data_IF_811258177035
#
_entry.id   IF_811258177035
#
_cell.length_a   1.000
_cell.length_b   1.000
_cell.length_c   1.000
_cell.angle_alpha   90.00
_cell.angle_beta   90.00
_cell.angle_gamma   90.00
#
_symmetry.space_group_name_H-M   'P 1'
#
loop_
_entity.id
_entity.type
_entity.pdbx_description
1 polymer ?
#
# COMPACT_ATOMS: atom_id res chain seq x y z
N UNK A 1 -8.94 -18.34 2.18
CA UNK A 1 -7.83 -19.03 1.65
C UNK A 1 -7.54 -18.17 0.78
N UNK A 2 -7.50 -16.82 0.40
CA UNK A 2 -7.71 -16.50 -1.03
C UNK A 2 -5.99 -16.20 -1.89
N UNK A 3 -4.46 -16.62 -0.64
CA UNK A 3 -3.99 -16.99 -1.43
C UNK A 3 -3.17 -17.90 -0.90
N UNK A 4 -3.15 -19.54 -1.49
CA UNK A 4 -2.13 -20.28 -0.99
C UNK A 4 -1.38 -20.37 -2.38
N UNK A 5 0.07 -19.43 -1.91
CA UNK A 5 1.29 -20.17 -2.97
C UNK A 5 1.83 -21.35 -2.82
N UNK A 6 1.68 -22.09 -3.80
CA UNK A 6 2.98 -23.23 -4.17
C UNK A 6 4.18 -22.90 -4.01
N UNK A 7 5.10 -23.08 -2.76
CA UNK A 7 6.09 -22.82 -2.19
C UNK A 7 7.41 -23.90 -2.34
N UNK A 8 6.97 -24.77 -3.55
CA UNK A 8 7.56 -25.80 -3.77
C UNK A 8 8.91 -25.60 -4.62
N UNK A 9 8.46 -24.69 -5.45
CA UNK A 9 9.48 -24.32 -6.68
C UNK A 9 10.93 -22.98 -6.61
N UNK A 10 10.65 -23.01 -4.79
CA UNK A 10 11.52 -21.87 -4.81
C UNK A 10 13.12 -22.32 -4.06
N UNK A 11 13.14 -23.39 -4.41
CA UNK A 11 14.97 -24.26 -4.05
C UNK A 11 15.94 -23.01 -4.98
N UNK A 12 15.67 -22.61 -6.36
CA UNK A 12 16.33 -21.86 -7.02
C UNK A 12 16.42 -20.74 -6.00
N UNK A 13 15.28 -19.99 -5.90
CA UNK A 13 15.59 -18.34 -5.66
C UNK A 13 16.50 -18.34 -4.28
N UNK A 14 16.02 -19.48 -3.60
CA UNK A 14 17.02 -19.63 -2.18
C UNK A 14 18.74 -19.89 -2.20
N UNK A 15 18.89 -20.52 -3.52
CA UNK A 15 20.10 -20.80 -3.81
C UNK A 15 20.85 -19.39 -4.42
N UNK A 16 19.99 -18.89 -5.24
CA UNK A 16 20.38 -17.28 -5.66
C UNK A 16 20.00 -16.18 -4.66
N UNK A 17 19.66 -16.29 -3.62
CA UNK A 17 19.45 -15.80 -2.59
C UNK A 17 20.45 -15.74 -1.46
N UNK A 18 21.22 -17.06 -1.59
CA UNK A 18 22.59 -17.09 -0.43
C UNK A 18 23.67 -16.76 -1.17
N UNK A 19 23.56 -17.16 -2.68
CA UNK A 19 24.97 -16.42 -2.94
C UNK A 19 25.10 -15.54 -3.36
N UNK A 20 24.04 -14.54 -3.98
CA UNK A 20 23.70 -13.39 -3.78
C UNK A 20 24.20 -12.15 -2.17
N UNK A 21 23.81 -12.56 -1.16
CA UNK A 21 24.36 -12.58 -0.02
C UNK A 21 25.77 -12.39 0.79
N UNK A 22 26.52 -13.74 -0.05
CA UNK A 22 27.95 -13.89 0.66
C UNK A 22 28.48 -12.94 -0.65
N UNK A 23 28.66 -12.80 -1.98
CA UNK A 23 28.67 -12.21 -2.82
C UNK A 23 29.51 -10.69 -2.39
N UNK A 24 28.33 -9.87 -0.93
CA UNK A 24 28.56 -9.16 -0.61
C UNK A 24 28.55 -8.82 0.43
N UNK A 25 28.95 -10.07 1.57
CA UNK A 25 28.90 -10.29 2.88
C UNK A 25 29.81 -9.34 3.38
N UNK A 26 31.09 -9.22 2.80
CA UNK A 26 31.92 -8.67 3.21
C UNK A 26 31.73 -6.73 3.16
N UNK A 27 30.94 -6.47 2.68
CA UNK A 27 31.03 -5.26 2.21
C UNK A 27 29.34 -4.65 3.27
N UNK A 28 28.97 -5.44 3.68
CA UNK A 28 27.36 -5.45 5.07
C UNK A 28 27.75 -5.36 6.21
N UNK A 29 27.44 -4.11 7.20
CA UNK A 29 27.92 -4.19 8.58
C UNK A 29 27.22 -5.26 9.37
N UNK A 30 27.71 -5.92 9.81
CA UNK A 30 27.54 -7.06 10.51
C UNK A 30 26.37 -6.93 11.63
N UNK A 31 26.64 -5.10 12.19
CA UNK A 31 25.84 -4.72 13.58
C UNK A 31 24.11 -4.70 12.76
N UNK A 32 23.84 -4.55 11.36
CA UNK A 32 22.13 -4.54 10.88
C UNK A 32 22.10 -6.04 10.16
N UNK A 33 20.73 -6.19 10.66
CA UNK A 33 20.09 -7.59 10.16
C UNK A 33 19.30 -7.32 8.69
N UNK A 34 20.25 -8.10 7.98
CA UNK A 34 20.14 -8.22 6.32
C UNK A 34 18.91 -9.28 5.73
N UNK A 35 18.37 -9.05 5.19
CA UNK A 35 17.27 -9.71 4.37
C UNK A 35 17.47 -9.73 2.86
N UNK A 36 17.46 -10.55 2.01
CA UNK A 36 17.58 -10.69 0.43
C UNK A 36 16.06 -10.61 -0.31
N UNK A 37 15.94 -9.81 -0.70
CA UNK A 37 14.51 -10.08 -1.22
C UNK A 37 13.93 -9.50 -2.61
N UNK A 38 13.48 -10.65 -3.21
CA UNK A 38 12.99 -10.51 -4.83
C UNK A 38 11.70 -10.10 -4.79
N UNK A 39 11.70 -8.42 -5.60
CA UNK A 39 10.34 -7.83 -5.29
C UNK A 39 9.84 -8.15 -6.83
N UNK A 40 8.86 -8.44 -7.28
CA UNK A 40 7.78 -8.27 -8.14
C UNK A 40 6.68 -7.21 -7.97
N UNK A 41 6.59 -5.96 -8.73
CA UNK A 41 5.78 -5.15 -8.79
C UNK A 41 5.25 -4.91 -10.42
N UNK A 42 3.98 -4.14 -10.13
CA UNK A 42 3.68 -3.32 -11.48
C UNK A 42 4.01 -1.70 -11.22
N UNK A 43 4.43 -1.59 -12.33
CA UNK A 43 5.49 -0.01 -12.95
C UNK A 43 4.65 0.60 -12.33
N UNK A 44 3.38 0.40 -12.92
CA UNK A 44 1.89 1.87 -12.55
C UNK A 44 1.85 1.55 -11.64
N UNK A 45 2.14 0.90 -10.49
CA UNK A 45 1.93 0.86 -9.33
C UNK A 45 0.30 0.94 -8.88
N UNK A 46 -0.24 -0.18 -9.65
CA UNK A 46 -2.14 -0.47 -10.03
C UNK A 46 -2.45 -2.01 -9.07
N UNK A 47 -1.49 -2.37 -8.40
CA UNK A 47 -1.62 -3.43 -7.98
C UNK A 47 -0.49 -3.77 -6.96
N UNK A 48 -0.53 -4.18 -5.91
CA UNK A 48 0.43 -4.17 -4.63
C UNK A 48 1.65 -5.41 -5.03
N UNK A 49 2.76 -4.87 -4.81
CA UNK A 49 3.95 -5.63 -4.89
C UNK A 49 4.15 -6.92 -4.05
N UNK A 50 4.28 -7.84 -4.96
CA UNK A 50 4.79 -9.53 -4.16
C UNK A 50 6.30 -9.93 -3.61
N UNK A 51 6.38 -10.12 -2.33
CA UNK A 51 8.11 -9.54 -2.24
C UNK A 51 8.10 -11.24 -1.57
N UNK A 52 9.00 -11.98 -1.57
CA UNK A 52 10.18 -13.01 -0.90
C UNK A 52 11.20 -12.71 -0.55
N UNK A 53 11.37 -13.14 0.98
CA UNK A 53 12.68 -12.37 1.45
C UNK A 53 13.10 -13.64 2.22
N UNK A 54 14.86 -13.53 2.20
CA UNK A 54 15.19 -14.79 2.65
C UNK A 54 16.28 -14.25 3.59
N UNK A 55 16.66 -15.17 4.52
CA UNK A 55 17.85 -14.64 5.81
C UNK A 55 19.04 -15.28 5.17
N UNK A 56 19.98 -15.03 6.02
CA UNK A 56 21.48 -15.69 5.89
C UNK A 56 21.17 -16.87 5.52
N UNK A 57 20.54 -18.00 6.63
CA UNK A 57 20.23 -19.17 6.47
C UNK A 57 19.64 -19.80 5.41
N UNK A 58 18.72 -19.13 4.55
CA UNK A 58 17.75 -18.90 3.34
C UNK A 58 16.50 -19.84 3.73
N UNK A 59 16.29 -19.31 4.87
CA UNK A 59 14.69 -18.87 5.46
C UNK A 59 14.02 -18.15 4.87
N UNK A 60 12.93 -18.53 4.66
CA UNK A 60 12.02 -17.44 3.69
C UNK A 60 10.68 -17.35 4.46
N UNK A 61 9.95 -15.97 3.74
CA UNK A 61 8.94 -16.10 4.31
C UNK A 61 8.67 -14.91 2.61
N UNK A 62 7.02 -15.45 2.00
CA UNK A 62 6.45 -14.01 1.00
C UNK A 62 5.27 -13.10 1.81
N UNK A 63 5.32 -11.74 1.47
CA UNK A 63 4.82 -10.90 1.93
C UNK A 63 3.63 -10.11 0.28
N UNK A 64 2.88 -9.93 0.47
CA UNK A 64 2.16 -9.15 -0.38
C UNK A 64 1.78 -7.77 0.56
N UNK A 65 2.60 -6.49 -0.25
CA UNK A 65 2.80 -5.51 0.55
C UNK A 65 2.14 -4.33 -0.33
N UNK A 66 1.66 -3.03 0.12
CA UNK A 66 1.34 -2.17 -1.01
C UNK A 66 2.69 -1.50 -1.99
N UNK A 67 3.75 -1.58 -1.86
CA UNK A 67 4.94 -1.20 -2.51
C UNK A 67 6.23 -1.91 -2.04
N UNK A 68 6.63 -1.65 -2.67
CA UNK A 68 8.72 -2.71 -2.93
C UNK A 68 8.94 -2.51 -1.38
N UNK A 69 9.98 -3.08 -1.07
CA UNK A 69 10.43 -2.91 -0.10
C UNK A 69 11.31 -1.68 -0.12
N UNK A 70 12.16 -1.40 -1.34
CA UNK A 70 12.94 -0.07 -1.50
C UNK A 70 12.16 1.08 -1.46
N UNK A 71 10.98 1.05 -0.90
CA UNK A 71 10.23 2.63 -0.85
C UNK A 71 10.28 3.08 0.66
N UNK A 72 10.52 1.60 1.53
CA UNK A 72 10.21 1.61 3.07
C UNK A 72 11.47 1.78 3.93
N UNK A 73 12.46 1.20 2.66
CA UNK A 73 13.30 0.69 3.93
C UNK A 73 15.03 0.94 2.73
N UNK A 74 15.81 0.65 3.29
CA UNK A 74 17.44 0.96 2.12
C UNK A 74 18.06 -0.01 1.82
N UNK A 75 17.55 -0.39 0.19
CA UNK A 75 18.10 -1.32 -0.57
C UNK A 75 19.61 -0.97 -1.00
N UNK A 76 20.34 -2.07 -0.87
CA UNK A 76 21.62 -2.00 -0.97
C UNK A 76 21.59 -2.89 -2.23
N UNK A 77 22.75 -2.55 -3.42
CA UNK A 77 22.92 -3.12 -4.57
C UNK A 77 21.87 -3.85 -5.17
N UNK A 78 21.02 -2.78 -5.52
CA UNK A 78 19.60 -3.09 -6.41
C UNK A 78 19.69 -4.07 -7.59
N UNK A 79 19.71 -4.98 -8.26
CA UNK A 79 19.76 -5.93 -9.57
C UNK A 79 18.13 -5.81 -10.00
N UNK A 80 18.41 -5.53 -11.60
CA UNK A 80 17.27 -6.15 -11.87
C UNK A 80 17.35 -7.64 -12.35
N UNK A 81 16.28 -7.83 -11.87
CA UNK A 81 15.92 -9.88 -12.24
C UNK A 81 15.27 -10.40 -12.92
N UNK A 82 14.64 -9.39 -14.33
CA UNK A 82 13.36 -9.64 -14.73
C UNK A 82 13.17 -11.07 -15.13
N UNK A 83 14.11 -11.15 -15.85
CA UNK A 83 14.24 -12.94 -16.97
C UNK A 83 14.42 -13.91 -15.78
N UNK A 84 14.97 -14.24 -14.75
CA UNK A 84 15.45 -15.14 -13.43
C UNK A 84 14.13 -15.17 -12.58
N UNK A 85 12.85 -14.55 -12.93
CA UNK A 85 11.83 -15.18 -11.45
C UNK A 85 10.51 -15.23 -12.04
N UNK A 86 10.56 -16.30 -13.25
CA UNK A 86 9.40 -17.09 -14.27
C UNK A 86 8.43 -17.19 -12.92
N UNK A 87 8.67 -18.21 -12.16
CA UNK A 87 7.47 -18.82 -11.38
C UNK A 87 6.67 -17.69 -10.76
N UNK A 88 7.51 -16.83 -9.59
CA UNK A 88 6.71 -15.67 -8.93
C UNK A 88 6.22 -14.82 -9.90
N UNK A 89 6.64 -14.34 -11.33
CA UNK A 89 6.03 -14.29 -12.08
C UNK A 89 4.25 -13.72 -12.66
N UNK A 90 4.43 -15.34 -13.07
CA UNK A 90 3.41 -16.25 -13.25
C UNK A 90 2.31 -16.24 -11.89
N UNK A 91 2.47 -16.51 -10.59
CA UNK A 91 2.11 -16.08 -9.56
C UNK A 91 1.16 -15.18 -9.25
N UNK A 92 2.00 -13.84 -9.58
CA UNK A 92 1.83 -12.04 -9.46
C UNK A 92 0.76 -12.18 -10.66
N UNK A 93 1.02 -12.50 -11.97
CA UNK A 93 -0.17 -12.08 -13.19
C UNK A 93 -1.58 -13.25 -12.63
N UNK A 94 -1.43 -14.17 -12.05
CA UNK A 94 -2.82 -15.01 -12.55
C UNK A 94 -3.37 -14.16 -10.56
N UNK A 95 -2.93 -13.41 -9.73
CA UNK A 95 -2.87 -12.83 -9.25
C UNK A 95 -4.14 -11.53 -9.45
N UNK A 96 -3.46 -10.77 -10.20
CA UNK A 96 -3.83 -9.59 -10.63
C UNK A 96 -5.13 -9.88 -11.72
N UNK A 97 -4.93 -11.09 -12.41
CA UNK A 97 -5.94 -10.96 -13.60
C UNK A 97 -7.19 -12.12 -12.92
N UNK A 98 -7.17 -12.48 -11.57
CA UNK A 98 -8.12 -12.85 -10.74
C UNK A 98 -8.84 -11.35 -10.47
N UNK A 99 -8.18 -9.85 -9.98
CA UNK A 99 -9.33 -8.81 -9.78
C UNK A 99 -9.08 -7.73 -11.13
N UNK A 100 -9.23 -8.27 -12.17
CA UNK A 100 -9.04 -7.74 -13.74
C UNK A 100 -8.26 -6.41 -13.16
N UNK A 101 -7.11 -6.48 -13.03
CA UNK A 101 -6.01 -5.57 -13.02
C UNK A 101 -4.82 -5.78 -13.80
N UNK A 102 -4.67 -4.81 -15.23
CA UNK A 102 -3.77 -4.58 -16.34
C UNK A 102 -2.40 -3.60 -15.52
N UNK A 103 -1.36 -5.24 -15.18
CA UNK A 103 -0.07 -4.70 -14.68
C UNK A 103 0.83 -4.84 -16.05
N UNK A 104 1.73 -3.86 -15.40
CA UNK A 104 3.28 -3.93 -16.64
C UNK A 104 4.54 -4.10 -15.28
N UNK A 105 4.64 -5.98 -15.71
CA UNK A 105 5.67 -6.32 -14.07
C UNK A 105 7.00 -5.49 -14.60
N UNK A 106 7.65 -5.75 -13.17
CA UNK A 106 8.87 -5.17 -13.37
C UNK A 106 9.89 -6.07 -12.03
N UNK A 107 10.50 -6.90 -11.76
CA UNK A 107 11.01 -7.44 -10.65
C UNK A 107 12.50 -6.85 -10.11
N UNK A 108 12.77 -6.99 -9.10
CA UNK A 108 14.19 -6.94 -8.78
C UNK A 108 14.43 -7.27 -7.45
N UNK A 109 15.88 -7.44 -7.33
CA UNK A 109 16.31 -8.37 -5.92
C UNK A 109 17.56 -7.41 -5.40
N UNK A 110 17.49 -7.12 -4.11
CA UNK A 110 18.57 -6.23 -3.38
C UNK A 110 18.65 -7.21 -1.94
N UNK A 111 19.74 -6.61 -1.27
CA UNK A 111 19.63 -6.80 -0.01
C UNK A 111 18.90 -5.33 0.83
N UNK A 112 18.09 -5.86 1.66
CA UNK A 112 17.85 -4.94 2.78
C UNK A 112 18.42 -4.86 4.03
N UNK A 113 18.09 -4.13 4.35
CA UNK A 113 18.95 -3.25 6.21
C UNK A 113 17.93 -2.88 7.19
N UNK A 114 18.15 -3.39 8.04
CA UNK A 114 17.43 -2.63 9.10
C UNK A 114 17.77 -1.31 9.22
N UNK A 115 16.38 -1.04 9.90
CA UNK A 115 15.06 -1.07 10.24
C UNK A 115 14.57 -1.64 8.89
N UNK A 116 13.96 -2.93 9.51
CA UNK A 116 13.18 -3.51 8.74
C UNK A 116 11.52 -3.42 8.54
N UNK A 117 11.19 -2.50 7.52
CA UNK A 117 9.39 -2.13 7.54
C UNK A 117 9.31 -2.76 6.21
N UNK A 118 8.12 -3.96 6.77
CA UNK A 118 7.67 -4.64 5.89
C UNK A 118 5.51 -4.60 5.87
N UNK A 119 5.17 -3.56 5.48
CA UNK A 119 3.94 -3.81 6.07
C UNK A 119 3.22 -4.43 4.83
N UNK A 120 2.90 -5.96 5.45
CA UNK A 120 1.96 -7.02 4.91
C UNK A 120 0.58 -7.11 4.96
N UNK A 121 0.00 -7.18 3.90
CA UNK A 121 -1.70 -7.40 3.69
C UNK A 121 -2.00 -8.95 3.94
N UNK A 122 -0.58 -9.95 3.61
CA UNK A 122 -0.88 -11.11 3.62
C UNK A 122 0.28 -11.35 3.73
N UNK A 123 0.81 -12.95 4.67
CA UNK A 123 2.45 -13.48 4.85
C UNK A 123 2.30 -15.31 5.07
N UNK A 124 3.04 -15.50 4.33
CA UNK A 124 3.47 -17.10 4.18
C UNK A 124 4.53 -17.62 3.81
N UNK A 125 5.34 -18.46 5.03
CA UNK A 125 6.83 -18.97 5.02
C UNK A 125 6.84 -19.73 6.01
N UNK A 126 8.18 -19.38 6.89
CA UNK A 126 9.02 -19.64 7.92
C UNK A 126 8.04 -19.23 9.34
N UNK A 127 7.29 -20.07 9.52
CA UNK A 127 6.84 -19.42 11.22
C UNK A 127 7.67 -18.49 11.83
N UNK A 128 8.67 -19.19 12.34
CA UNK A 128 9.78 -18.78 13.11
C UNK A 128 10.48 -18.11 12.85
N UNK A 129 10.90 -17.79 11.44
CA UNK A 129 10.91 -16.20 10.98
C UNK A 129 10.56 -14.90 11.17
N UNK A 130 8.88 -15.16 10.77
CA UNK A 130 8.07 -14.24 10.37
C UNK A 130 8.00 -14.17 12.70
N UNK A 131 7.80 -15.16 13.09
CA UNK A 131 7.30 -14.73 14.89
C UNK A 131 8.58 -13.81 15.40
N UNK A 132 9.70 -13.95 14.69
CA UNK A 132 11.02 -13.49 15.01
C UNK A 132 10.68 -11.49 14.98
N UNK A 133 10.52 -11.57 13.47
CA UNK A 133 10.34 -10.22 13.17
C UNK A 133 8.85 -9.38 13.77
N UNK A 134 7.63 -10.29 13.90
CA UNK A 134 6.55 -9.56 14.31
C UNK A 134 7.28 -9.10 16.18
N UNK A 135 7.71 -9.76 16.66
CA UNK A 135 8.48 -9.98 18.50
C UNK A 135 9.63 -8.65 18.09
N UNK A 136 10.18 -8.01 17.28
CA UNK A 136 10.58 -6.96 17.07
C UNK A 136 9.97 -6.37 16.25
N UNK A 137 8.80 -6.48 15.76
CA UNK A 137 8.24 -4.76 15.71
C UNK A 137 7.62 -4.75 17.17
N UNK A 138 7.37 -5.38 17.16
CA UNK A 138 6.61 -5.73 19.08
C UNK A 138 6.94 -4.77 19.87
N UNK A 139 8.18 -4.79 20.17
CA UNK A 139 9.08 -4.01 20.84
C UNK A 139 9.49 -2.30 20.65
N UNK A 140 9.40 -2.31 18.82
CA UNK A 140 9.39 -1.11 18.64
C UNK A 140 8.62 -0.57 18.54
N UNK A 141 7.16 -0.95 19.09
CA UNK A 141 5.72 -0.39 19.26
C UNK A 141 5.27 -0.63 18.07
N UNK A 142 5.96 -0.78 16.65
CA UNK A 142 5.41 -1.17 15.35
C UNK A 142 4.48 -2.07 14.64
N UNK A 143 3.97 -1.88 13.63
CA UNK A 143 2.77 -2.71 12.88
C UNK A 143 3.01 -3.00 11.90
N UNK A 144 3.84 -3.53 11.16
CA UNK A 144 4.06 -3.45 9.54
C UNK A 144 3.92 -4.90 8.96
N UNK A 145 4.97 -6.07 9.71
CA UNK A 145 4.60 -7.62 9.56
C UNK A 145 3.36 -7.80 9.91
N UNK A 146 3.43 -7.05 11.13
CA UNK A 146 2.05 -7.70 11.88
C UNK A 146 0.68 -7.51 11.55
N UNK A 147 0.75 -6.37 10.51
CA UNK A 147 -0.12 -6.01 9.93
C UNK A 147 -1.77 -6.49 9.16
N UNK A 148 -0.96 -8.19 8.60
CA UNK A 148 -1.69 -9.39 8.03
C UNK A 148 -2.73 -9.91 8.87
N UNK A 149 -2.39 -9.59 10.57
CA UNK A 149 -3.24 -10.52 10.76
C UNK A 149 -4.43 -10.17 12.05
N UNK A 150 -4.47 -8.68 10.86
CA UNK A 150 -5.90 -7.92 11.06
C UNK A 150 -6.46 -7.68 9.76
N UNK A 151 -6.23 -8.35 8.87
CA UNK A 151 -6.48 -8.20 7.55
C UNK A 151 -7.25 -9.86 7.41
N UNK A 152 -8.29 -10.14 7.39
CA UNK A 152 -8.84 -10.75 6.35
C UNK A 152 -9.17 -11.26 5.53
N UNK A 153 -9.67 -12.60 4.90
CA UNK A 153 -9.71 -12.66 3.55
C UNK A 153 -10.69 -11.63 2.95
N UNK A 154 -11.95 -11.16 3.42
CA UNK A 154 -13.24 -9.97 2.80
C UNK A 154 -12.08 -8.89 2.96
N UNK A 155 -11.21 -8.38 4.28
CA UNK A 155 -10.72 -7.12 4.06
C UNK A 155 -9.41 -6.89 2.70
N UNK A 156 -8.97 -7.98 2.80
CA UNK A 156 -7.98 -8.37 1.53
C UNK A 156 -8.78 -8.69 0.20
N UNK A 157 -9.47 -9.01 0.03
CA UNK A 157 -10.55 -9.09 -1.27
C UNK A 157 -10.32 -7.43 -1.53
N UNK A 158 -11.19 -6.50 -0.62
CA UNK A 158 -11.54 -5.44 -0.81
C UNK A 158 -10.37 -4.53 -1.44
N UNK A 159 -9.27 -4.92 -0.68
CA UNK A 159 -7.66 -3.86 -0.83
C UNK A 159 -7.40 -4.15 -2.40
N UNK A 160 -7.40 -5.58 -2.54
CA UNK A 160 -6.92 -6.08 -4.22
C UNK A 160 -8.03 -5.11 -5.02
N UNK A 161 -9.39 -5.12 -4.72
CA UNK A 161 -10.10 -4.65 -6.04
C UNK A 161 -9.98 -3.41 -5.91
N UNK A 162 -9.56 -2.37 -4.54
CA UNK A 162 -9.89 -0.62 -4.77
C UNK A 162 -7.99 -0.38 -4.74
N UNK A 163 -7.44 -1.19 -4.97
CA UNK A 163 -5.91 -1.19 -5.28
C UNK A 163 -5.51 0.31 -6.20
N UNK A 164 -4.83 1.17 -5.27
CA UNK A 164 -4.75 2.87 -6.50
C UNK A 164 -5.64 3.13 -7.44
N UNK A 165 -6.89 2.38 -7.42
CA UNK A 165 -7.78 2.86 -8.24
C UNK A 165 -8.77 4.28 -7.92
N UNK A 166 -9.79 4.91 -8.87
CA UNK A 166 -10.49 5.43 -8.55
C UNK A 166 -11.88 4.24 -8.62
N UNK A 167 -12.81 4.90 -7.92
CA UNK A 167 -14.36 4.38 -7.64
C UNK A 167 -15.24 5.63 -6.95
N UNK A 168 -16.04 5.78 -8.11
CA UNK A 168 -17.22 6.77 -7.38
C UNK A 168 -16.78 8.27 -6.93
N UNK A 169 -15.38 8.59 -7.68
CA UNK A 169 -14.42 9.65 -7.45
C UNK A 169 -14.25 9.68 -6.40
N UNK A 170 -13.64 8.46 -5.49
CA UNK A 170 -12.54 8.04 -4.13
C UNK A 170 -11.44 7.59 -4.85
N UNK A 171 -10.45 8.13 -4.52
CA UNK A 171 -9.19 7.36 -4.84
C UNK A 171 -8.47 6.49 -3.62
N UNK A 172 -8.55 5.64 -3.89
CA UNK A 172 -7.75 4.63 -2.98
C UNK A 172 -6.50 4.52 -2.95
N UNK A 173 -5.97 5.16 -1.90
CA UNK A 173 -4.17 5.00 -2.12
C UNK A 173 -3.58 3.95 -0.94
N UNK A 174 -3.07 2.86 -1.25
CA UNK A 174 -2.65 2.42 -0.22
C UNK A 174 -1.05 2.70 0.02
N UNK A 175 -0.73 2.57 1.29
CA UNK A 175 0.75 2.91 1.88
C UNK A 175 1.52 2.16 3.29
N UNK A 176 2.03 1.79 3.47
CA UNK A 176 2.54 1.24 4.95
C UNK A 176 1.37 0.56 5.53
N UNK A 177 0.42 1.08 6.60
CA UNK A 177 -0.55 0.56 7.57
C UNK A 177 -1.50 1.42 7.05
N UNK A 178 -1.73 2.37 6.44
CA UNK A 178 -2.67 3.44 6.17
C UNK A 178 -2.88 3.23 4.85
N UNK A 179 -4.23 3.79 4.10
CA UNK A 179 -4.95 4.04 3.47
C UNK A 179 -5.65 5.70 3.20
N UNK A 180 -5.09 6.23 2.27
CA UNK A 180 -5.08 7.81 1.65
C UNK A 180 -6.45 7.19 0.97
N UNK A 181 -7.78 7.88 1.09
CA UNK A 181 -8.86 8.23 0.57
C UNK A 181 -8.53 9.59 -0.56
N UNK A 182 -8.83 10.05 -1.42
CA UNK A 182 -8.77 11.24 -2.51
C UNK A 182 -10.31 11.35 -2.86
N UNK A 183 -10.57 12.51 -2.33
CA UNK A 183 -12.10 13.23 -2.94
C UNK A 183 -11.52 14.22 -4.35
N UNK A 184 -12.50 13.34 -5.47
CA UNK A 184 -12.46 14.19 -6.78
C UNK A 184 -13.37 15.73 -6.22
N UNK A 185 -13.36 16.29 -7.56
CA UNK A 185 -13.99 17.50 -7.15
C UNK A 185 -14.76 17.21 -8.54
N UNK A 186 -16.65 17.39 -7.98
CA UNK A 186 -17.55 16.97 -9.08
C UNK A 186 -17.27 17.85 -10.50
N UNK A 187 -17.80 17.37 -11.38
CA UNK A 187 -17.65 18.15 -12.63
C UNK A 187 -18.75 19.44 -12.54
N UNK A 188 -19.85 19.26 -11.67
CA UNK A 188 -20.97 20.43 -11.74
C UNK A 188 -20.63 21.68 -11.05
N UNK A 189 -19.49 21.76 -10.28
CA UNK A 189 -19.05 22.85 -9.95
C UNK A 189 -18.40 24.01 -11.22
N UNK A 190 -18.93 24.97 -11.30
CA UNK A 190 -17.96 26.12 -12.60
C UNK A 190 -16.61 26.42 -11.38
N UNK A 191 -16.50 26.60 -10.20
CA UNK A 191 -15.71 27.55 -9.33
C UNK A 191 -15.16 26.45 -8.44
N UNK A 192 -14.11 25.66 -9.09
CA UNK A 192 -13.47 24.60 -8.52
C UNK A 192 -12.27 25.10 -7.13
N UNK A 193 -11.77 26.18 -7.17
CA UNK A 193 -11.31 27.25 -6.03
C UNK A 193 -11.85 27.20 -4.86
N UNK A 194 -12.90 27.70 -4.91
CA UNK A 194 -14.02 27.89 -4.12
C UNK A 194 -14.70 26.47 -3.25
N UNK A 195 -14.97 25.32 -4.29
CA UNK A 195 -15.25 24.39 -3.69
C UNK A 195 -14.00 23.32 -2.78
N UNK A 196 -12.75 23.75 -3.48
CA UNK A 196 -11.56 23.80 -2.54
C UNK A 196 -11.69 23.73 -1.12
N UNK A 197 -12.28 25.50 -1.14
CA UNK A 197 -12.00 26.11 0.52
C UNK A 197 -13.01 25.50 1.41
N UNK A 198 -14.60 25.08 0.90
CA UNK A 198 -15.40 24.59 1.51
C UNK A 198 -15.32 22.53 1.64
N UNK A 199 -14.28 22.20 0.69
CA UNK A 199 -13.41 20.81 1.13
C UNK A 199 -12.95 21.06 2.32
N UNK A 200 -12.01 21.93 2.41
CA UNK A 200 -11.29 22.08 4.17
C UNK A 200 -12.06 22.21 5.22
N UNK A 201 -13.61 23.00 4.72
CA UNK A 201 -14.17 23.44 6.34
C UNK A 201 -15.02 21.33 6.37
N UNK A 202 -15.25 21.12 5.04
CA UNK A 202 -16.38 19.92 5.12
C UNK A 202 -15.07 18.78 5.67
N UNK A 203 -13.79 18.47 5.81
CA UNK A 203 -12.40 17.90 5.81
C UNK A 203 -12.94 17.80 7.70
N UNK A 204 -12.60 19.10 8.37
CA UNK A 204 -12.82 19.28 9.95
C UNK A 204 -14.23 18.96 10.54
N UNK A 205 -15.48 18.69 9.76
CA UNK A 205 -16.17 18.35 10.14
C UNK A 205 -16.55 17.00 10.29
N UNK A 206 -15.89 16.33 9.17
CA UNK A 206 -16.16 14.65 8.76
C UNK A 206 -15.11 14.16 9.73
N UNK A 207 -13.95 14.47 9.68
CA UNK A 207 -13.12 14.49 11.17
C UNK A 207 -13.31 14.65 12.96
N UNK A 208 -13.85 15.53 12.72
CA UNK A 208 -15.19 15.54 13.86
C UNK A 208 -16.57 14.30 14.11
N UNK A 209 -16.80 14.08 13.48
CA UNK A 209 -17.77 13.15 13.53
C UNK A 209 -17.18 11.78 13.62
N UNK A 210 -16.05 11.70 13.07
CA UNK A 210 -15.68 10.53 12.49
C UNK A 210 -14.26 9.72 13.31
N UNK A 211 -14.05 9.66 14.54
CA UNK A 211 -12.59 9.79 15.04
C UNK A 211 -11.67 8.59 14.34
N UNK A 212 -11.78 7.77 13.14
CA UNK A 212 -10.98 6.86 12.67
C UNK A 212 -10.25 7.70 11.33
N UNK A 213 -10.77 8.58 10.83
CA UNK A 213 -9.92 9.48 10.15
C UNK A 213 -8.80 10.62 10.41
N UNK A 214 -7.85 10.31 9.86
CA UNK A 214 -6.62 11.28 10.52
C UNK A 214 -6.80 12.28 9.44
N UNK A 215 -5.54 13.03 10.01
CA UNK A 215 -4.96 13.84 8.92
C UNK A 215 -3.83 13.71 7.78
N UNK A 216 -3.70 13.99 6.57
CA UNK A 216 -2.73 13.24 5.75
C UNK A 216 -1.47 14.87 6.09
N UNK A 217 -0.73 14.71 6.91
CA UNK A 217 0.15 15.52 7.26
C UNK A 217 1.26 15.63 6.40
N UNK A 218 1.68 14.62 5.72
CA UNK A 218 2.11 14.40 4.19
C UNK A 218 1.30 13.53 3.32
N UNK A 219 0.86 14.26 2.28
CA UNK A 219 0.55 13.37 1.43
C UNK A 219 1.46 12.51 0.43
N UNK A 220 1.47 11.03 0.32
CA UNK A 220 2.50 10.18 -0.29
C UNK A 220 2.84 10.85 -1.81
N UNK A 221 3.42 10.67 -2.92
CA UNK A 221 3.52 10.81 -4.22
C UNK A 221 2.43 9.42 -4.96
N UNK A 222 0.96 10.55 -5.12
CA UNK A 222 0.01 9.08 -5.69
C UNK A 222 -0.03 9.70 -7.07
N UNK A 223 1.06 10.46 -7.79
CA UNK A 223 0.72 10.48 -9.37
C UNK A 223 -0.68 10.89 -9.36
N UNK A 224 -1.49 12.07 -8.83
CA UNK A 224 -2.78 12.52 -9.46
C UNK A 224 -2.28 13.90 -9.53
N UNK A 225 -2.93 14.12 -10.81
CA UNK A 225 -2.13 15.56 -11.40
C UNK A 225 -3.30 16.56 -11.45
N UNK A 226 -4.77 16.00 -10.68
CA UNK A 226 -5.72 17.29 -11.27
C UNK A 226 -6.13 17.52 -9.54
N UNK A 227 -6.42 18.94 -9.54
CA UNK A 227 -7.35 19.34 -8.65
C UNK A 227 -7.98 18.56 -7.92
N UNK A 228 -7.96 18.11 -6.37
CA UNK A 228 -8.42 17.32 -5.74
C UNK A 228 -9.36 18.21 -4.27
N UNK A 229 -10.26 17.73 -4.07
CA UNK A 229 -11.48 17.98 -2.68
C UNK A 229 -10.54 18.52 -2.12
N UNK A 230 -10.26 16.99 -1.24
CA UNK A 230 -9.26 16.64 0.11
C UNK A 230 -8.97 15.20 0.49
N UNK A 231 -8.25 15.16 0.55
CA UNK A 231 -7.10 13.75 1.33
C UNK A 231 -7.60 13.64 2.97
N UNK A 232 -8.30 12.33 3.06
CA UNK A 232 -8.26 11.51 4.69
C UNK A 232 -7.59 10.33 4.48
N UNK A 233 -7.29 9.85 5.38
CA UNK A 233 -6.30 8.85 5.33
C UNK A 233 -6.85 7.69 6.63
N UNK A 234 -6.80 6.67 6.94
CA UNK A 234 -7.53 5.61 8.08
C UNK A 234 -6.11 4.59 8.32
N UNK A 235 -6.04 3.68 9.04
CA UNK A 235 -5.46 2.74 9.37
C UNK A 235 -6.50 1.57 8.58
N UNK A 236 -5.53 0.61 7.88
CA UNK A 236 -6.03 -0.48 7.00
C UNK A 236 -7.34 -1.21 7.70
N UNK A 237 -6.90 -1.66 8.98
CA UNK A 237 -8.03 -2.55 10.05
C UNK A 237 -8.94 -1.61 10.28
N UNK A 238 -9.21 -0.17 9.66
CA UNK A 238 -10.68 0.15 9.83
C UNK A 238 -11.52 0.39 8.77
N UNK A 239 -11.12 -0.28 7.69
CA UNK A 239 -11.90 -0.11 6.21
C UNK A 239 -13.13 -0.85 6.53
N UNK A 240 -13.49 -1.56 7.32
CA UNK A 240 -14.61 -2.32 7.36
C UNK A 240 -15.79 -1.45 8.08
N UNK A 241 -15.21 -0.71 9.11
CA UNK A 241 -15.66 0.69 9.81
C UNK A 241 -16.36 1.80 9.14
N UNK A 242 -15.84 1.81 7.75
CA UNK A 242 -16.24 3.43 7.49
C UNK A 242 -16.59 3.17 5.90
N UNK A 243 -18.22 3.74 6.23
CA UNK A 243 -18.96 3.63 4.60
C UNK A 243 -17.94 5.19 3.82
N UNK A 244 -17.48 5.00 2.92
CA UNK A 244 -17.06 6.02 1.80
C UNK A 244 -17.91 6.52 1.19
N UNK A 245 -18.36 5.86 0.31
CA UNK A 245 -19.95 5.93 -0.26
C UNK A 245 -20.36 6.96 0.43
N UNK A 246 -21.32 6.78 1.80
CA UNK A 246 -21.92 7.66 2.91
C UNK A 246 -20.91 8.98 3.24
N UNK A 247 -19.82 8.47 3.30
CA UNK A 247 -19.14 9.78 3.91
C UNK A 247 -18.89 10.97 2.19
N UNK A 248 -18.02 10.54 1.71
CA UNK A 248 -18.50 11.36 0.57
C UNK A 248 -20.22 11.83 -0.27
N UNK A 249 -20.89 11.41 0.45
CA UNK A 249 -22.22 11.62 -0.09
C UNK A 249 -22.32 12.64 1.01
N UNK A 250 -22.19 12.97 2.18
CA UNK A 250 -21.89 14.29 3.11
C UNK A 250 -21.41 14.93 2.91
N UNK A 251 -20.37 14.88 2.77
CA UNK A 251 -19.23 15.79 1.90
C UNK A 251 -19.65 16.48 1.39
N UNK A 252 -20.14 16.11 -0.28
CA UNK A 252 -20.62 16.72 -1.47
C UNK A 252 -22.19 17.49 -1.34
N UNK A 253 -22.88 16.65 0.03
CA UNK A 253 -24.14 17.51 -0.12
C UNK A 253 -24.09 18.90 1.20
N UNK A 254 -22.71 18.49 2.06
CA UNK A 254 -22.53 20.34 2.39
C UNK A 254 -21.91 21.18 1.56
N UNK A 255 -21.01 20.68 0.75
CA UNK A 255 -20.58 21.45 -0.35
C UNK A 255 -21.47 22.08 -1.27
N UNK A 256 -22.75 21.60 -1.27
CA UNK A 256 -23.64 22.14 -2.31
C UNK A 256 -24.24 23.00 -1.56
N UNK A 257 -24.66 22.65 -0.35
CA UNK A 257 -25.82 24.26 0.42
C UNK A 257 -24.85 25.29 0.65
N UNK A 258 -23.68 24.98 0.78
CA UNK A 258 -22.41 26.09 0.96
C UNK A 258 -22.23 26.73 -0.40
N UNK A 259 -22.34 26.37 -1.36
CA UNK A 259 -22.27 26.54 -3.10
C UNK A 259 -23.19 27.06 -2.85
N UNK A 260 -24.34 26.68 -3.05
CA UNK A 260 -25.29 27.24 -3.38
C UNK A 260 -25.94 28.56 -2.94
N UNK A 261 -25.81 28.66 -1.52
CA UNK A 261 -26.04 29.81 -0.54
C UNK A 261 -25.17 31.05 -1.06
N UNK A 262 -23.85 30.73 -1.33
CA UNK A 262 -22.71 31.45 -1.77
C UNK A 262 -23.00 32.22 -2.84
N UNK A 263 -23.26 31.35 -4.29
CA UNK A 263 -23.76 31.55 -5.52
C UNK A 263 -24.82 32.64 -5.24
N UNK A 264 -25.40 32.38 -4.78
CA UNK A 264 -26.95 33.28 -4.64
C UNK A 264 -26.79 34.42 -4.44
N UNK A 265 -25.90 34.67 -3.02
CA UNK A 265 -25.25 36.26 -2.75
C UNK A 265 -24.78 36.74 -3.72
N UNK A 266 -23.73 36.60 -4.30
CA UNK A 266 -23.43 37.34 -5.66
C UNK A 266 -23.60 37.29 -6.68
N UNK A 267 -24.67 36.64 -6.95
CA UNK A 267 -25.59 36.24 -8.71
C UNK A 267 -26.62 37.12 -8.17
N UNK A 268 -27.03 38.15 -6.82
CA UNK A 268 -27.77 38.85 -6.79
C UNK A 268 -27.57 39.93 -7.65
N UNK A 269 -28.24 40.55 -8.90
CA UNK A 269 -28.20 41.91 -9.47
C UNK A 269 -29.52 42.30 -9.75
#
# INVERSE_FOLDING_TARGET
MLLKCDLRGLTNLKKMAIKYFNEKKDKLADEYTHLVAFSIFDINNKFPSLNIFFDNEGKYFLSLMPEKPSKYMSSLYPKLIDDEIIDLKEIYNNLAKKYNKKIKISANMSIYQSPIIIPSFFVQGDEILIKKYILSEKLKGLKYLSLYKYIDDKTLENILKTYNVWQKDIYYYYTLNEVHFVFGIPDKFKNKSLVIEFGKLAKVYIKNKNPLFLESYKIPDMNIKEPVLMVLKTKIWNLKKINLIDVRNEIISKIDKSYDYIIKIFEIK
#
